data_IF_144853960513
#
_entry.id   IF_144853960513
#
_cell.length_a   1.000
_cell.length_b   1.000
_cell.length_c   1.000
_cell.angle_alpha   90.00
_cell.angle_beta   90.00
_cell.angle_gamma   90.00
#
_symmetry.space_group_name_H-M   'P 1'
#
loop_
_entity.id
_entity.type
_entity.pdbx_description
1 polymer ?
#
# COMPACT_ATOMS: atom_id res chain seq x y z
N UNK A 1 -40.91 21.94 -11.16
CA UNK A 1 -39.80 21.22 -11.63
C UNK A 1 -39.42 20.21 -12.08
N UNK A 2 -38.55 20.39 -13.15
CA UNK A 2 -38.00 19.17 -14.06
C UNK A 2 -37.37 18.37 -12.78
N UNK A 3 -37.84 17.02 -13.16
CA UNK A 3 -37.64 15.81 -12.71
C UNK A 3 -35.48 15.76 -12.49
N UNK A 4 -34.98 16.42 -13.14
CA UNK A 4 -33.64 16.24 -13.53
C UNK A 4 -32.62 17.32 -12.49
N UNK A 5 -33.81 18.63 -12.21
CA UNK A 5 -33.68 19.51 -11.42
C UNK A 5 -33.56 18.94 -9.92
N UNK A 6 -34.57 18.02 -9.74
CA UNK A 6 -35.19 17.72 -8.78
C UNK A 6 -34.13 16.45 -8.25
N UNK A 7 -33.79 15.47 -9.08
CA UNK A 7 -32.35 14.31 -8.82
C UNK A 7 -30.81 15.18 -8.69
N UNK A 8 -30.65 15.99 -9.39
CA UNK A 8 -29.34 16.95 -9.15
C UNK A 8 -29.75 16.99 -7.88
N UNK A 9 -30.50 18.56 -7.31
CA UNK A 9 -30.49 19.19 -6.16
C UNK A 9 -30.42 17.92 -4.84
N UNK A 10 -31.13 17.23 -4.81
CA UNK A 10 -31.21 16.08 -3.87
C UNK A 10 -30.05 15.17 -3.72
N UNK A 11 -29.54 14.68 -4.61
CA UNK A 11 -28.79 13.84 -4.87
C UNK A 11 -26.96 14.68 -4.52
N UNK A 12 -26.83 16.23 -4.65
CA UNK A 12 -26.18 16.80 -4.27
C UNK A 12 -25.94 17.87 -2.13
N UNK A 13 -26.92 17.24 -2.32
CA UNK A 13 -27.51 17.38 -1.21
C UNK A 13 -27.44 16.52 0.11
N UNK A 14 -27.41 15.18 -0.69
CA UNK A 14 -27.44 13.92 0.53
C UNK A 14 -25.90 13.96 0.62
N UNK A 15 -25.28 14.06 -0.90
CA UNK A 15 -23.57 14.19 -0.90
C UNK A 15 -22.88 15.09 -0.08
N UNK A 16 -23.57 16.28 0.00
CA UNK A 16 -23.02 17.58 1.15
C UNK A 16 -22.96 17.22 2.52
N UNK A 17 -24.39 16.60 2.76
CA UNK A 17 -24.78 16.02 4.25
C UNK A 17 -24.00 14.94 4.36
N UNK A 18 -23.83 13.83 3.84
CA UNK A 18 -22.75 12.64 4.17
C UNK A 18 -21.50 13.26 4.21
N UNK A 19 -20.74 14.36 3.09
CA UNK A 19 -19.41 14.42 2.84
C UNK A 19 -18.84 15.54 4.23
N UNK A 20 -20.08 16.25 4.59
CA UNK A 20 -20.27 17.28 6.09
C UNK A 20 -19.95 16.03 7.13
N UNK A 21 -20.93 15.18 7.46
CA UNK A 21 -20.58 14.07 8.47
C UNK A 21 -19.36 13.30 8.66
N UNK A 22 -19.30 12.81 7.00
CA UNK A 22 -17.78 11.71 7.04
C UNK A 22 -16.68 12.84 7.24
N UNK A 23 -16.68 13.79 6.89
CA UNK A 23 -15.13 14.83 7.04
C UNK A 23 -15.19 15.38 8.45
N UNK A 24 -16.11 15.90 8.74
CA UNK A 24 -15.92 16.58 10.36
C UNK A 24 -15.80 15.37 11.05
N UNK A 25 -16.26 14.14 10.77
CA UNK A 25 -15.52 12.80 11.89
C UNK A 25 -14.32 12.88 11.96
N UNK A 26 -13.82 12.70 10.43
CA UNK A 26 -12.61 12.79 9.74
C UNK A 26 -11.56 13.51 10.88
N UNK A 27 -11.91 14.49 10.63
CA UNK A 27 -11.03 15.86 11.36
C UNK A 27 -11.09 15.76 12.44
N UNK A 28 -11.99 15.27 13.46
CA UNK A 28 -12.19 15.17 14.77
C UNK A 28 -11.09 14.15 15.15
N UNK A 29 -10.84 13.12 14.33
CA UNK A 29 -10.49 11.77 15.27
C UNK A 29 -9.17 12.00 14.32
N UNK A 30 -8.81 12.69 13.12
CA UNK A 30 -6.99 12.60 13.05
C UNK A 30 -6.51 13.69 13.81
N UNK A 31 -6.97 14.28 14.89
CA UNK A 31 -5.78 14.74 15.75
C UNK A 31 -4.79 14.02 16.09
N UNK A 32 -3.80 14.58 16.39
CA UNK A 32 -2.56 13.85 16.86
C UNK A 32 -2.82 13.04 17.93
N UNK A 33 -2.78 12.02 18.27
CA UNK A 33 -3.41 11.21 19.62
C UNK A 33 -1.68 11.45 20.48
N UNK A 34 -1.75 12.08 21.37
CA UNK A 34 -0.71 12.27 22.24
C UNK A 34 -0.37 10.90 22.34
N UNK A 35 -0.04 10.40 21.48
CA UNK A 35 0.80 9.23 22.41
C UNK A 35 1.41 9.17 23.61
N UNK A 36 0.98 8.06 24.34
CA UNK A 36 1.33 8.24 26.03
C UNK A 36 2.60 7.19 25.22
N UNK A 37 3.65 8.05 25.56
CA UNK A 37 5.36 7.27 25.33
C UNK A 37 4.59 6.28 26.64
N UNK A 38 4.74 4.98 25.84
CA UNK A 38 4.56 3.84 26.67
C UNK A 38 5.52 3.91 27.35
N UNK A 39 5.35 4.04 28.92
CA UNK A 39 6.39 4.30 30.26
C UNK A 39 7.79 3.42 29.34
N UNK A 40 8.92 4.15 29.79
CA UNK A 40 10.00 3.53 29.76
C UNK A 40 10.19 1.98 30.36
N UNK A 41 9.58 1.67 31.58
CA UNK A 41 9.26 0.57 32.13
C UNK A 41 8.64 -0.61 31.17
N UNK A 42 8.29 -0.41 30.43
CA UNK A 42 8.21 -1.40 29.36
C UNK A 42 9.21 -1.34 28.43
N UNK A 43 10.61 -0.94 28.20
CA UNK A 43 11.98 -0.85 27.62
C UNK A 43 12.88 -2.12 28.09
N UNK A 44 12.55 -2.85 28.87
CA UNK A 44 13.24 -3.81 29.92
C UNK A 44 13.92 -4.86 28.95
N UNK A 45 13.88 -4.47 27.88
CA UNK A 45 15.08 -4.93 26.90
C UNK A 45 15.96 -3.93 26.09
N UNK A 46 17.11 -3.62 26.47
CA UNK A 46 18.04 -2.78 25.74
C UNK A 46 18.82 -2.80 24.20
N UNK A 47 17.44 -4.29 23.84
CA UNK A 47 18.15 -5.21 22.50
C UNK A 47 16.67 -4.60 21.68
N UNK A 48 17.45 -3.76 20.24
CA UNK A 48 16.34 -2.91 19.32
C UNK A 48 16.02 -4.20 18.56
N UNK A 49 15.19 -4.58 17.95
CA UNK A 49 14.67 -5.49 17.43
C UNK A 49 15.13 -5.62 15.72
N UNK A 50 15.20 -6.63 14.97
CA UNK A 50 16.11 -6.77 14.17
C UNK A 50 14.64 -6.34 12.76
N UNK A 51 15.61 -5.22 11.55
CA UNK A 51 14.86 -4.77 10.94
C UNK A 51 15.47 -5.22 9.65
N UNK A 52 14.90 -5.67 8.67
CA UNK A 52 14.59 -5.92 7.03
C UNK A 52 14.34 -5.37 5.96
N UNK A 53 15.20 -4.70 5.36
CA UNK A 53 14.30 -3.39 4.51
C UNK A 53 14.40 -4.35 3.30
N UNK A 54 13.06 -4.21 2.45
CA UNK A 54 13.08 -4.51 1.20
C UNK A 54 12.25 -3.52 0.25
N UNK A 55 13.81 -3.90 -1.05
CA UNK A 55 13.40 -3.09 -2.08
C UNK A 55 12.89 -3.67 -3.19
N UNK A 56 11.81 -3.80 -3.62
CA UNK A 56 11.93 -4.49 -5.43
C UNK A 56 12.18 -3.25 -6.11
N UNK A 57 12.79 -3.68 -6.88
CA UNK A 57 13.17 -2.45 -8.21
C UNK A 57 13.18 -3.07 -9.97
N UNK A 58 12.35 -2.20 -10.78
CA UNK A 58 12.30 -2.89 -11.96
C UNK A 58 12.08 -1.84 -12.94
N UNK A 59 13.27 -1.85 -13.71
CA UNK A 59 13.41 -0.40 -14.99
C UNK A 59 13.60 0.96 -14.08
N UNK A 60 14.24 0.85 -13.27
CA UNK A 60 14.23 1.84 -12.12
C UNK A 60 15.26 2.93 -12.49
N UNK A 61 15.40 4.39 -12.42
CA UNK A 61 16.62 5.41 -13.37
C UNK A 61 17.80 5.37 -11.88
N UNK A 62 19.03 4.83 -12.44
CA UNK A 62 19.75 4.75 -11.48
C UNK A 62 19.68 6.02 -10.50
N UNK A 63 19.75 7.45 -11.27
CA UNK A 63 19.88 8.40 -10.04
C UNK A 63 19.06 8.26 -8.52
N UNK A 64 17.59 7.57 -9.12
CA UNK A 64 16.80 7.95 -8.15
C UNK A 64 16.48 6.27 -7.29
N UNK A 65 17.39 5.09 -7.69
CA UNK A 65 17.62 4.08 -7.40
C UNK A 65 18.84 4.33 -5.96
N UNK A 66 19.70 5.15 -6.67
CA UNK A 66 21.40 5.41 -5.81
C UNK A 66 20.56 6.91 -4.24
N UNK A 67 19.69 7.17 -4.54
CA UNK A 67 19.01 7.82 -3.10
C UNK A 67 18.13 7.20 -2.88
N UNK A 68 17.35 6.24 -3.16
CA UNK A 68 17.11 5.75 -2.31
C UNK A 68 17.96 4.86 -1.06
N UNK A 69 18.72 4.10 -1.61
CA UNK A 69 19.60 2.80 -1.30
C UNK A 69 20.82 3.88 -0.28
N UNK A 70 21.37 5.01 -0.56
CA UNK A 70 21.73 6.04 0.26
C UNK A 70 20.79 6.86 1.29
N UNK A 71 19.38 6.91 1.22
CA UNK A 71 18.64 6.91 2.52
C UNK A 71 18.52 6.18 3.23
N UNK A 72 18.54 4.68 2.74
CA UNK A 72 18.30 3.58 3.90
C UNK A 72 19.69 3.21 4.20
N UNK A 73 21.39 3.53 3.77
CA UNK A 73 22.44 3.44 4.15
C UNK A 73 22.29 4.05 5.71
N UNK A 74 22.17 5.18 5.38
CA UNK A 74 22.42 6.48 5.95
C UNK A 74 20.60 6.31 7.84
N UNK A 75 20.09 5.56 7.54
CA UNK A 75 19.29 5.21 8.56
C UNK A 75 19.58 5.41 10.02
N UNK A 76 19.25 5.97 10.48
CA UNK A 76 19.80 6.13 12.12
C UNK A 76 18.91 5.28 13.27
N UNK A 77 19.74 3.76 13.63
CA UNK A 77 19.01 2.59 13.92
C UNK A 77 19.66 1.87 14.88
N UNK A 78 19.76 1.73 16.26
CA UNK A 78 20.71 0.77 17.30
C UNK A 78 20.56 -0.73 17.01
N UNK A 79 19.25 -0.86 16.30
CA UNK A 79 19.38 -2.61 16.25
C UNK A 79 19.78 -2.99 14.68
N UNK A 80 19.82 -4.30 14.31
CA UNK A 80 20.31 -4.70 13.32
C UNK A 80 19.60 -4.58 11.85
N UNK A 81 20.04 -3.80 11.22
CA UNK A 81 19.47 -3.78 9.58
C UNK A 81 19.87 -4.63 8.93
N UNK A 82 19.25 -4.87 8.04
CA UNK A 82 19.76 -5.56 6.45
C UNK A 82 18.84 -5.06 5.65
N UNK A 83 19.40 -4.85 4.22
CA UNK A 83 18.82 -4.70 3.11
C UNK A 83 18.71 -5.50 1.99
N UNK A 84 17.38 -6.21 1.42
CA UNK A 84 17.40 -6.84 0.16
C UNK A 84 17.10 -6.01 -1.27
N UNK A 85 17.72 -5.93 -2.01
CA UNK A 85 17.57 -5.10 -3.02
C UNK A 85 17.21 -6.10 -3.96
N UNK A 86 15.98 -6.11 -4.59
CA UNK A 86 15.24 -7.19 -5.17
C UNK A 86 15.07 -6.68 -7.34
N UNK A 87 16.06 -7.02 -8.11
CA UNK A 87 15.92 -6.59 -9.13
C UNK A 87 14.58 -7.53 -10.45
N UNK A 88 13.65 -7.34 -10.41
CA UNK A 88 12.56 -7.95 -10.61
C UNK A 88 12.52 -7.69 -12.21
N UNK A 89 14.12 -8.47 -12.99
CA UNK A 89 14.44 -8.67 -14.69
C UNK A 89 14.12 -7.24 -14.85
N UNK A 90 14.69 -6.40 -14.58
CA UNK A 90 15.02 -5.15 -15.07
C UNK A 90 15.76 -5.46 -16.45
N UNK A 91 15.27 -4.76 -17.72
CA UNK A 91 15.59 -4.60 -19.24
C UNK A 91 17.00 -3.43 -18.83
N UNK A 92 17.06 -2.51 -18.30
CA UNK A 92 18.32 -1.44 -17.69
C UNK A 92 19.27 -2.18 -17.18
N UNK A 93 19.23 -3.16 -16.84
CA UNK A 93 19.99 -3.37 -15.59
C UNK A 93 21.64 -3.75 -15.67
N UNK A 94 22.21 -3.28 -16.81
CA UNK A 94 23.50 -2.73 -17.36
C UNK A 94 23.90 -1.25 -16.61
N UNK A 95 22.77 -0.29 -16.26
CA UNK A 95 22.55 0.88 -15.81
C UNK A 95 22.94 0.64 -14.61
N UNK A 96 21.98 0.22 -13.98
CA UNK A 96 21.62 -0.43 -12.32
C UNK A 96 22.75 -0.97 -11.77
N UNK A 97 23.69 -1.65 -12.54
CA UNK A 97 25.10 -2.30 -11.64
C UNK A 97 25.97 -0.92 -11.50
N UNK A 98 26.14 -0.15 -11.55
CA UNK A 98 27.25 0.81 -10.68
C UNK A 98 26.58 1.12 -9.44
N UNK A 99 25.21 0.94 -9.24
CA UNK A 99 24.25 1.99 -8.12
C UNK A 99 24.70 0.62 -7.29
N UNK A 100 24.50 -1.03 -7.46
CA UNK A 100 24.22 -1.64 -6.69
C UNK A 100 25.86 -2.17 -6.58
N UNK A 101 26.92 -1.93 -7.17
CA UNK A 101 28.13 -2.44 -7.02
C UNK A 101 28.99 -0.97 -6.03
N UNK A 102 28.50 -0.18 -5.77
CA UNK A 102 28.15 1.24 -4.50
C UNK A 102 27.95 0.42 -3.07
N UNK A 103 27.18 -0.72 -2.67
CA UNK A 103 27.03 -1.13 -1.64
C UNK A 103 27.44 -2.32 -2.02
N UNK A 104 28.04 -3.06 -2.44
CA UNK A 104 28.19 -4.52 -2.68
C UNK A 104 29.15 -4.78 -1.22
N UNK A 105 30.06 -4.41 -1.10
CA UNK A 105 31.17 -4.63 0.32
C UNK A 105 30.27 -4.15 1.68
N UNK A 106 29.16 -3.51 1.58
CA UNK A 106 28.57 -3.04 2.54
C UNK A 106 27.61 -4.32 3.09
N UNK A 107 27.78 -5.21 4.59
CA UNK A 107 27.81 -6.20 4.66
C UNK A 107 26.26 -6.05 4.96
N UNK A 108 25.62 -5.26 5.53
CA UNK A 108 24.21 -5.43 5.35
C UNK A 108 23.37 -5.45 4.14
N UNK A 109 23.71 -5.09 2.63
CA UNK A 109 23.32 -5.13 1.64
C UNK A 109 23.48 -6.55 0.96
N UNK A 110 22.15 -7.12 0.81
CA UNK A 110 22.08 -8.08 -0.44
C UNK A 110 21.19 -8.23 -2.04
N UNK A 111 21.81 -8.32 -2.75
CA UNK A 111 21.35 -7.91 -4.12
C UNK A 111 20.80 -9.32 -4.36
N UNK A 112 19.32 -9.47 -4.76
CA UNK A 112 18.71 -10.62 -5.32
C UNK A 112 18.23 -10.18 -7.13
N UNK A 113 18.53 -10.95 -8.06
CA UNK A 113 18.56 -10.77 -9.28
C UNK A 113 17.10 -11.59 -10.02
N UNK A 114 16.12 -11.66 -10.43
CA UNK A 114 15.50 -12.55 -11.35
C UNK A 114 15.11 -12.40 -12.69
N UNK A 115 15.25 -13.74 -12.88
CA UNK A 115 15.32 -14.04 -14.40
C UNK A 115 14.57 -13.07 -14.81
N UNK A 116 13.60 -12.62 -14.67
CA UNK A 116 12.51 -11.93 -15.23
C UNK A 116 11.39 -11.77 -14.77
N UNK A 117 10.93 -10.58 -15.40
CA UNK A 117 9.72 -9.72 -14.75
C UNK A 117 8.59 -10.82 -13.97
N UNK A 118 7.88 -10.87 -12.68
CA UNK A 118 7.44 -11.71 -11.59
C UNK A 118 6.47 -10.64 -11.09
N UNK A 119 6.81 -9.90 -11.23
CA UNK A 119 5.59 -8.32 -10.16
C UNK A 119 6.30 -8.43 -9.01
N UNK A 120 5.79 -6.54 -8.54
CA UNK A 120 6.16 -6.58 -7.36
C UNK A 120 6.34 -7.02 -6.30
N UNK A 121 4.91 -7.88 -6.19
CA UNK A 121 4.82 -8.99 -4.87
C UNK A 121 5.37 -10.05 -5.10
N UNK A 122 5.54 -10.37 -5.57
CA UNK A 122 6.65 -11.95 -6.26
C UNK A 122 7.74 -11.42 -5.75
N UNK A 123 8.37 -10.32 -6.32
CA UNK A 123 9.60 -9.93 -6.10
C UNK A 123 10.07 -9.41 -4.49
N UNK A 124 9.04 -8.84 -3.51
CA UNK A 124 8.94 -8.74 -2.40
C UNK A 124 9.02 -10.25 -1.36
N UNK A 125 8.31 -10.80 -2.18
CA UNK A 125 7.96 -12.70 -1.42
C UNK A 125 9.68 -13.20 -1.43
N UNK A 126 10.01 -12.89 -3.07
CA UNK A 126 11.17 -13.53 -2.72
C UNK A 126 12.34 -13.14 -1.33
N UNK A 127 12.26 -12.05 -1.14
CA UNK A 127 12.79 -11.57 -0.64
C UNK A 127 12.56 -11.93 1.29
N UNK A 128 11.47 -11.81 1.50
CA UNK A 128 10.35 -12.01 2.71
C UNK A 128 11.06 -13.74 3.00
N UNK A 129 11.37 -14.70 2.25
CA UNK A 129 11.71 -15.65 2.57
C UNK A 129 12.61 -16.08 2.90
N UNK A 130 13.72 -15.67 2.58
CA UNK A 130 15.09 -15.41 2.87
C UNK A 130 15.77 -14.17 3.82
N UNK A 131 14.52 -13.43 4.38
CA UNK A 131 14.74 -12.18 5.67
C UNK A 131 14.63 -13.22 7.17
N UNK A 132 15.36 -12.45 7.91
CA UNK A 132 15.07 -13.29 9.14
C UNK A 132 15.13 -12.38 10.23
N UNK A 133 14.84 -10.99 9.85
CA UNK A 133 14.55 -9.70 10.63
C UNK A 133 13.39 -10.03 11.57
N UNK A 134 13.22 -9.17 12.83
CA UNK A 134 11.71 -9.26 13.13
C UNK A 134 10.76 -8.72 12.61
N UNK A 135 10.97 -7.34 11.93
CA UNK A 135 10.37 -6.92 10.76
C UNK A 135 10.85 -6.62 9.84
N UNK A 136 9.74 -6.42 9.06
CA UNK A 136 9.90 -6.35 7.19
C UNK A 136 9.68 -4.95 7.13
N UNK A 137 10.75 -3.95 6.59
CA UNK A 137 9.79 -2.80 6.28
C UNK A 137 10.29 -2.64 4.56
N UNK A 138 9.09 -2.50 3.79
CA UNK A 138 8.96 -2.03 2.22
C UNK A 138 9.20 -1.31 1.99
N UNK A 139 9.75 -0.72 1.01
CA UNK A 139 10.52 0.76 0.55
C UNK A 139 10.55 0.45 -0.74
N UNK A 140 10.04 1.46 -1.72
CA UNK A 140 9.74 1.50 -2.89
C UNK A 140 11.15 2.20 -3.48
N UNK A 141 11.48 1.29 -4.83
CA UNK A 141 12.98 2.08 -5.41
C UNK A 141 13.21 3.32 -5.57
N UNK A 142 11.95 4.55 -5.82
CA UNK A 142 11.79 5.46 -5.77
C UNK A 142 11.41 6.27 -5.38
N UNK A 143 12.01 5.95 -3.38
CA UNK A 143 11.35 6.49 -2.29
C UNK A 143 13.00 6.57 -1.32
N UNK A 144 12.60 7.61 -0.91
CA UNK A 144 13.86 8.43 0.04
C UNK A 144 13.12 8.77 1.83
N UNK A 145 14.22 8.03 2.48
CA UNK A 145 13.68 7.60 3.99
C UNK A 145 14.17 8.94 4.68
N UNK A 146 13.21 9.62 5.63
CA UNK A 146 14.62 10.40 6.73
C UNK A 146 15.38 9.50 7.64
N UNK A 147 16.18 9.70 8.35
CA UNK A 147 17.21 9.17 8.73
C UNK A 147 16.38 8.36 9.91
N UNK A 148 15.44 8.78 10.65
CA UNK A 148 15.25 8.02 11.67
C UNK A 148 13.76 7.23 11.51
N UNK A 149 13.31 7.01 10.39
CA UNK A 149 12.14 6.69 9.81
C UNK A 149 12.15 4.83 10.70
N UNK A 150 13.19 4.19 10.33
CA UNK A 150 13.14 2.68 10.95
C UNK A 150 13.26 2.60 12.55
N UNK A 151 13.97 3.90 13.28
CA UNK A 151 13.57 3.74 14.62
C UNK A 151 12.56 4.28 14.87
N UNK A 152 11.49 4.84 14.22
CA UNK A 152 10.19 5.93 14.77
C UNK A 152 8.86 4.70 14.33
N UNK A 153 9.04 3.63 13.71
CA UNK A 153 8.65 2.52 12.98
C UNK A 153 8.41 1.66 14.30
N UNK A 154 9.74 1.51 14.44
CA UNK A 154 9.89 0.59 15.56
C UNK A 154 9.48 0.53 16.92
N UNK A 155 9.43 1.41 17.22
CA UNK A 155 9.55 1.87 18.64
C UNK A 155 7.51 1.63 18.51
N UNK A 156 6.98 1.80 17.52
CA UNK A 156 5.60 1.80 17.13
C UNK A 156 5.42 0.29 17.31
N UNK A 157 5.81 -0.37 16.41
CA UNK A 157 5.63 -1.80 16.64
C UNK A 157 6.24 -2.59 17.60
N UNK A 158 6.84 -1.90 18.48
CA UNK A 158 7.03 -2.86 19.99
C UNK A 158 6.03 -3.33 20.49
N UNK A 159 5.13 -2.73 20.43
CA UNK A 159 3.29 -3.47 20.65
C UNK A 159 3.14 -4.47 19.85
N UNK A 160 2.91 -5.60 20.76
CA UNK A 160 2.95 -6.97 19.97
C UNK A 160 1.73 -7.15 19.52
N UNK A 161 0.51 -6.49 19.97
CA UNK A 161 -0.98 -6.13 19.09
C UNK A 161 -0.54 -5.62 17.63
N UNK A 162 0.07 -4.72 17.58
CA UNK A 162 0.48 -4.27 15.94
C UNK A 162 0.92 -5.05 15.17
N UNK A 163 0.47 -5.65 13.50
CA UNK A 163 1.00 -6.44 12.28
C UNK A 163 1.77 -5.57 11.83
N UNK A 164 1.14 -4.48 11.64
CA UNK A 164 1.76 -3.22 10.76
C UNK A 164 1.35 -1.62 10.70
N UNK A 165 2.85 -1.09 10.36
CA UNK A 165 2.91 0.14 11.03
C UNK A 165 3.41 1.32 9.04
N UNK A 166 2.47 2.75 9.20
CA UNK A 166 3.28 2.73 8.20
C UNK A 166 3.77 4.65 8.19
N UNK A 167 4.45 5.17 8.07
CA UNK A 167 5.09 6.39 7.89
C UNK A 167 4.29 7.61 6.73
N UNK A 168 4.47 8.30 7.25
CA UNK A 168 3.57 9.70 6.12
C UNK A 168 4.62 9.91 4.86
N UNK A 169 3.90 9.84 3.84
CA UNK A 169 4.18 10.24 2.08
C UNK A 169 4.19 11.48 2.06
N UNK A 170 5.51 12.01 1.59
CA UNK A 170 5.50 12.83 0.70
C UNK A 170 5.81 12.72 -0.69
N UNK A 171 5.74 13.71 -1.18
CA UNK A 171 6.44 14.09 -2.74
C UNK A 171 7.84 14.46 -2.83
N UNK A 172 8.58 13.59 -2.58
CA UNK A 172 9.99 14.17 -3.63
C UNK A 172 10.06 15.59 -4.50
N UNK A 173 9.53 15.58 -5.42
CA UNK A 173 9.82 16.03 -6.61
C UNK A 173 8.72 17.11 -6.72
N UNK A 174 7.93 17.21 -5.31
CA UNK A 174 6.55 18.69 -5.24
C UNK A 174 7.07 19.93 -5.89
N UNK A 175 8.30 20.10 -6.11
CA UNK A 175 8.54 21.52 -6.99
C UNK A 175 8.65 21.67 -8.03
N UNK A 176 8.22 20.33 -8.98
CA UNK A 176 9.05 20.34 -10.26
C UNK A 176 7.54 20.84 -11.26
N UNK A 177 6.38 20.66 -11.18
CA UNK A 177 5.14 20.82 -11.45
C UNK A 177 3.73 21.36 -10.75
N UNK A 178 3.18 22.25 -10.89
CA UNK A 178 1.80 22.41 -10.60
C UNK A 178 0.68 21.16 -9.82
N UNK A 179 1.31 20.22 -10.73
CA UNK A 179 0.43 19.00 -10.73
C UNK A 179 1.14 17.77 -9.32
N UNK A 180 2.32 17.96 -9.84
CA UNK A 180 3.29 17.47 -8.70
C UNK A 180 3.17 17.85 -7.14
N UNK A 181 2.42 19.05 -7.02
CA UNK A 181 2.16 20.19 -5.74
C UNK A 181 1.13 19.61 -5.28
N UNK A 182 0.13 19.49 -6.26
CA UNK A 182 -1.22 18.73 -6.11
C UNK A 182 -1.42 17.63 -5.49
N UNK A 183 -0.65 16.77 -5.98
CA UNK A 183 -0.64 15.19 -5.39
C UNK A 183 0.44 14.86 -3.92
N UNK A 184 1.45 16.23 -3.62
CA UNK A 184 1.64 16.66 -2.37
C UNK A 184 0.79 17.07 -1.66
N UNK A 185 -0.26 17.58 -1.78
CA UNK A 185 -1.32 17.91 -0.87
C UNK A 185 -2.43 16.94 -0.75
N UNK A 186 -2.65 15.85 -1.79
CA UNK A 186 -3.53 14.68 -1.75
C UNK A 186 -2.35 13.96 -0.97
N UNK A 187 -1.19 13.55 -1.14
CA UNK A 187 -0.76 12.66 -0.05
C UNK A 187 -0.71 13.05 1.66
N UNK A 188 -0.15 14.41 1.26
CA UNK A 188 -0.80 15.04 3.06
C UNK A 188 -2.30 14.66 3.76
N UNK A 189 -3.47 15.02 2.58
CA UNK A 189 -4.68 14.45 3.39
C UNK A 189 -4.97 13.36 3.60
N UNK A 190 -4.19 12.24 2.22
CA UNK A 190 -4.48 10.86 2.65
C UNK A 190 -3.50 10.37 3.75
N UNK A 191 -2.25 11.17 4.60
CA UNK A 191 -1.65 10.59 5.70
C UNK A 191 -2.65 10.93 6.89
N UNK A 192 -2.13 12.44 6.70
CA UNK A 192 -3.01 13.05 8.00
C UNK A 192 -4.55 13.50 8.21
N UNK A 193 -5.45 13.12 7.40
CA UNK A 193 -6.54 12.90 7.76
C UNK A 193 -7.61 12.25 7.54
N UNK A 194 -6.74 11.02 6.52
CA UNK A 194 -8.08 9.55 6.81
C UNK A 194 -7.00 8.79 7.17
N UNK A 195 -5.51 8.32 7.36
CA UNK A 195 -4.69 7.31 8.09
C UNK A 195 -4.90 7.58 9.11
N UNK A 196 -4.39 8.89 9.41
CA UNK A 196 -4.84 9.31 11.38
C UNK A 196 -6.01 9.06 11.52
N UNK A 197 -6.66 9.63 11.46
CA UNK A 197 -8.37 8.74 11.90
C UNK A 197 -8.56 7.42 11.67
N UNK A 198 -8.29 6.74 10.91
CA UNK A 198 -8.17 5.33 10.72
C UNK A 198 -7.24 4.34 12.09
N UNK A 199 -6.28 5.37 12.17
CA UNK A 199 -5.55 4.89 13.17
C UNK A 199 -5.51 5.44 14.72
N UNK A 200 -6.38 6.09 15.04
CA UNK A 200 -7.23 6.18 16.35
C UNK A 200 -7.88 4.91 16.20
N UNK A 201 -8.26 4.11 15.39
CA UNK A 201 -9.28 2.81 16.03
C UNK A 201 -8.07 1.66 15.66
N UNK A 202 -6.68 1.75 15.73
CA UNK A 202 -5.62 0.90 15.26
C UNK A 202 -6.14 0.06 14.05
N UNK A 203 -6.77 0.50 12.96
CA UNK A 203 -6.98 -0.29 11.77
C UNK A 203 -6.84 0.77 10.09
N UNK A 204 -5.82 1.56 10.01
CA UNK A 204 -5.23 1.80 9.18
C UNK A 204 -5.32 1.13 7.83
N UNK A 205 -6.47 1.49 7.19
CA UNK A 205 -7.16 0.53 5.89
C UNK A 205 -5.73 0.49 4.61
N UNK A 206 -5.06 0.46 4.44
CA UNK A 206 -3.75 0.48 3.44
C UNK A 206 -2.32 1.62 4.23
N UNK A 207 -1.23 0.03 4.32
CA UNK A 207 -0.11 1.07 4.68
C UNK A 207 0.22 0.72 3.13
N UNK A 208 0.82 1.89 3.04
CA UNK A 208 1.39 1.61 1.53
C UNK A 208 3.13 1.77 1.42
N UNK A 209 2.94 1.11 0.35
CA UNK A 209 4.19 0.52 0.11
C UNK A 209 5.48 1.41 0.11
N UNK A 210 5.89 2.47 -0.27
CA UNK A 210 6.61 3.25 -0.20
C UNK A 210 7.40 3.18 1.25
N UNK A 211 6.68 3.29 2.42
CA UNK A 211 7.19 3.01 3.41
C UNK A 211 6.65 2.21 4.36
N UNK A 212 6.10 0.49 4.57
CA UNK A 212 5.66 -0.34 5.59
C UNK A 212 6.31 -1.34 6.19
N UNK A 213 5.97 -1.06 7.49
CA UNK A 213 6.62 -2.16 8.28
C UNK A 213 5.48 -2.87 8.78
N UNK A 214 5.83 -4.19 8.55
CA UNK A 214 5.26 -5.34 8.95
C UNK A 214 6.06 -6.47 9.88
N UNK A 215 5.34 -6.91 10.77
CA UNK A 215 5.56 -7.85 12.23
C UNK A 215 5.95 -9.39 11.26
N UNK A 216 7.23 -9.49 10.81
CA UNK A 216 7.82 -11.02 10.13
C UNK A 216 6.59 -12.08 9.96
N UNK A 217 6.91 -12.38 11.73
CA UNK A 217 6.38 -13.48 12.16
C UNK A 217 5.05 -13.49 11.73
N UNK A 218 3.96 -12.51 11.36
CA UNK A 218 2.21 -12.57 11.08
C UNK A 218 3.00 -12.65 9.91
N UNK A 219 3.67 -11.49 8.89
CA UNK A 219 3.88 -11.65 7.44
C UNK A 219 3.80 -13.21 6.68
N UNK A 220 4.46 -13.98 7.31
CA UNK A 220 4.71 -15.54 6.97
C UNK A 220 3.44 -15.91 7.23
N UNK A 221 2.71 -16.08 8.37
CA UNK A 221 1.20 -16.73 8.42
C UNK A 221 0.55 -16.26 7.24
N UNK A 222 0.56 -15.11 6.95
CA UNK A 222 -0.19 -14.97 6.01
C UNK A 222 0.42 -15.01 4.34
N UNK A 223 1.29 -15.62 4.28
CA UNK A 223 2.36 -15.18 2.62
C UNK A 223 1.43 -15.70 1.78
N UNK A 224 1.11 -17.27 1.97
CA UNK A 224 0.30 -17.98 1.33
C UNK A 224 -1.08 -17.24 0.47
N UNK A 225 -1.95 -16.50 1.33
CA UNK A 225 -2.75 -15.58 0.95
C UNK A 225 -2.41 -14.44 0.24
N UNK A 226 -1.30 -13.61 0.52
CA UNK A 226 -0.61 -12.95 0.11
C UNK A 226 -0.08 -12.96 -1.49
N UNK A 227 0.21 -14.09 -1.56
CA UNK A 227 0.74 -14.83 -2.91
C UNK A 227 0.03 -14.75 -3.90
N UNK A 228 -1.35 -15.23 -3.59
CA UNK A 228 -2.62 -16.43 -4.47
C UNK A 228 -3.91 -15.41 -4.48
N UNK A 229 -3.56 -13.94 -4.18
CA UNK A 229 -4.42 -13.20 -4.27
C UNK A 229 -5.41 -13.46 -5.66
N UNK A 230 -6.26 -13.62 -5.26
CA UNK A 230 -7.35 -14.01 -6.79
C UNK A 230 -8.47 -13.29 -6.78
N UNK A 231 -9.11 -12.09 -7.83
CA UNK A 231 -10.24 -11.52 -8.00
C UNK A 231 -11.10 -12.04 -9.41
N UNK A 232 -12.03 -13.15 -8.68
CA UNK A 232 -13.32 -13.58 -10.05
C UNK A 232 -12.78 -14.41 -10.82
N UNK A 233 -11.26 -15.06 -10.20
CA UNK A 233 -10.76 -16.46 -10.78
C UNK A 233 -9.09 -15.90 -11.48
N UNK A 234 -9.35 -14.90 -11.01
CA UNK A 234 -7.52 -14.01 -12.27
C UNK A 234 -6.67 -13.38 -11.21
N UNK A 235 -5.77 -13.73 -11.48
CA UNK A 235 -4.68 -13.19 -10.52
C UNK A 235 -4.68 -11.72 -10.41
N UNK A 236 -4.35 -10.83 -9.55
CA UNK A 236 -4.33 -9.45 -8.68
C UNK A 236 -3.24 -8.96 -8.73
N UNK A 237 -2.68 -8.39 -9.83
CA UNK A 237 -0.99 -7.96 -9.33
C UNK A 237 -0.45 -6.65 -8.78
N UNK A 238 -1.83 -5.96 -8.51
CA UNK A 238 -1.45 -4.77 -8.08
C UNK A 238 -2.13 -4.30 -6.99
N UNK A 239 -1.58 -3.59 -5.98
CA UNK A 239 -2.74 -3.16 -4.97
C UNK A 239 -2.59 -3.99 -3.51
N UNK A 240 -1.16 -4.64 -3.62
CA UNK A 240 -0.28 -5.47 -2.19
C UNK A 240 -0.12 -5.35 -1.67
N UNK A 241 -0.21 -3.79 -0.88
CA UNK A 241 -0.09 -3.30 -0.14
C UNK A 241 -1.47 -3.20 0.47
N UNK A 242 -2.51 -2.83 0.10
CA UNK A 242 -3.66 -2.79 0.74
C UNK A 242 -4.27 -4.43 1.02
N UNK A 243 -4.07 -4.96 -0.23
CA UNK A 243 -4.39 -6.10 0.08
C UNK A 243 -3.45 -7.07 1.69
N UNK A 244 -2.52 -6.72 1.92
CA UNK A 244 -1.68 -7.17 2.88
C UNK A 244 -1.98 -6.65 4.07
N UNK A 245 -2.16 -5.58 4.39
CA UNK A 245 -3.13 -4.64 5.38
C UNK A 245 -4.15 -4.92 5.66
N UNK A 246 -4.77 -5.54 4.72
CA UNK A 246 -6.74 -6.14 5.03
C UNK A 246 -6.33 -7.54 5.66
N UNK A 247 -5.21 -8.60 5.15
CA UNK A 247 -4.81 -9.70 5.78
C UNK A 247 -4.13 -9.48 7.19
N UNK A 248 -3.79 -8.66 7.33
CA UNK A 248 -3.19 -8.35 8.70
C UNK A 248 -4.36 -8.16 9.98
N UNK A 249 -5.07 -7.11 9.49
CA UNK A 249 -6.63 -6.47 9.93
C UNK A 249 -7.60 -8.10 10.16
N UNK A 250 -7.94 -8.78 9.23
CA UNK A 250 -7.86 -9.84 9.29
C UNK A 250 -7.76 -10.91 10.34
N UNK A 251 -6.27 -11.11 10.64
CA UNK A 251 -5.48 -12.00 11.59
C UNK A 251 -5.66 -11.40 12.70
N UNK A 252 -6.41 -10.05 13.13
CA UNK A 252 -6.94 -9.38 14.49
C UNK A 252 -5.68 -8.82 14.96
N UNK A 253 -4.59 -8.55 14.19
CA UNK A 253 -3.88 -7.02 14.67
C UNK A 253 -4.30 -5.83 14.41
N UNK A 254 -3.54 -5.02 14.73
CA UNK A 254 -3.65 -3.46 14.74
C UNK A 254 -2.94 -2.64 13.33
N UNK A 255 -3.65 -2.20 12.90
CA UNK A 255 -2.36 -1.01 11.88
C UNK A 255 -2.37 -0.04 12.16
N UNK A 256 -1.57 0.59 11.94
CA UNK A 256 -1.06 2.41 12.74
C UNK A 256 -0.12 2.93 11.54
N UNK A 257 -0.41 4.22 11.94
CA UNK A 257 0.01 5.16 11.27
C UNK A 257 1.21 6.21 11.87
N UNK A 258 2.32 6.39 11.74
CA UNK A 258 3.31 7.15 12.20
C UNK A 258 3.66 8.06 11.47
N UNK A 259 3.47 9.33 11.72
CA UNK A 259 3.34 10.69 11.12
C UNK A 259 4.71 10.98 11.20
N UNK A 260 5.54 10.66 11.95
CA UNK A 260 7.06 11.40 12.21
C UNK A 260 8.19 10.73 11.26
N UNK A 261 6.89 9.29 11.19
CA UNK A 261 8.42 8.32 9.92
C UNK A 261 8.02 8.74 8.55
N UNK A 262 8.67 9.65 7.97
CA UNK A 262 8.65 10.67 6.45
C UNK A 262 9.28 10.08 5.47
N UNK A 263 8.68 9.62 4.60
CA UNK A 263 9.03 9.04 3.18
C UNK A 263 8.73 10.05 2.05
N UNK A 264 9.91 10.13 1.50
CA UNK A 264 9.42 10.87 -0.04
C UNK A 264 9.48 10.45 -1.07
N UNK A 265 8.79 9.67 -1.90
CA UNK A 265 8.27 9.02 -2.97
C UNK A 265 8.19 10.23 -4.36
N UNK A 266 8.86 9.43 -5.69
CA UNK A 266 8.54 10.24 -6.79
C UNK A 266 7.25 10.32 -7.23
N UNK A 267 6.54 10.98 -7.39
CA UNK A 267 5.22 11.09 -7.89
C UNK A 267 5.10 11.52 -9.32
N UNK A 268 4.17 11.14 -10.30
CA UNK A 268 3.73 11.44 -11.16
C UNK A 268 3.96 13.25 -11.80
N UNK A 269 4.82 13.39 -12.66
CA UNK A 269 4.91 15.36 -13.88
C UNK A 269 3.83 15.00 -14.47
N UNK A 270 3.13 14.00 -15.39
CA UNK A 270 2.39 14.22 -16.38
C UNK A 270 0.73 14.25 -16.40
N UNK A 271 0.64 14.45 -16.71
CA UNK A 271 -1.39 14.24 -16.47
C UNK A 271 -1.64 12.68 -16.54
N UNK A 272 -0.82 12.35 -17.91
CA UNK A 272 -1.27 10.80 -18.08
C UNK A 272 -1.06 9.95 -17.42
N UNK A 273 0.29 10.04 -16.85
CA UNK A 273 0.66 9.24 -16.05
C UNK A 273 0.26 9.32 -14.61
N UNK A 274 -0.08 10.37 -14.36
CA UNK A 274 -1.51 10.21 -13.02
C UNK A 274 -2.38 9.76 -13.15
N UNK A 275 -3.40 10.03 -14.40
CA UNK A 275 -4.63 9.27 -14.71
C UNK A 275 -4.25 7.39 -14.19
N UNK A 276 -3.10 7.14 -15.22
CA UNK A 276 -2.90 5.48 -15.05
C UNK A 276 -2.55 5.21 -13.70
N UNK A 277 -2.01 5.94 -12.90
CA UNK A 277 -1.91 5.37 -11.56
C UNK A 277 -3.18 5.31 -11.04
N UNK A 278 -3.71 6.46 -10.77
CA UNK A 278 -5.24 6.53 -10.48
C UNK A 278 -6.56 5.08 -10.72
N UNK A 279 -6.09 4.93 -11.82
CA UNK A 279 -7.00 3.97 -12.71
C UNK A 279 -6.50 2.71 -11.64
N UNK A 280 -5.23 2.51 -11.77
CA UNK A 280 -4.56 1.38 -11.08
C UNK A 280 -5.43 1.41 -9.40
N UNK A 281 -4.77 2.32 -9.07
CA UNK A 281 -5.01 2.76 -7.69
C UNK A 281 -6.97 2.21 -7.55
N UNK A 282 -7.95 3.03 -8.51
CA UNK A 282 -9.15 2.97 -7.76
C UNK A 282 -9.35 1.51 -8.28
N UNK A 283 -8.82 0.82 -9.33
CA UNK A 283 -9.21 -0.74 -9.63
C UNK A 283 -9.04 -1.73 -7.99
N UNK A 284 -7.90 -1.47 -7.42
CA UNK A 284 -7.75 -2.24 -6.21
C UNK A 284 -8.16 -2.18 -5.06
N UNK A 285 -8.55 -0.66 -4.72
CA UNK A 285 -9.24 0.07 -3.98
C UNK A 285 -10.90 -0.66 -3.97
N UNK A 286 -11.25 -0.57 -5.46
CA UNK A 286 -12.77 -1.36 -5.32
C UNK A 286 -12.41 -2.93 -5.07
N UNK A 287 -11.58 -3.94 -5.36
CA UNK A 287 -11.31 -5.34 -5.23
C UNK A 287 -10.87 -5.43 -3.80
N UNK A 288 -10.45 -4.44 -3.15
CA UNK A 288 -10.32 -4.75 -1.71
C UNK A 288 -10.81 -4.74 -0.53
N UNK A 289 -11.65 -3.38 -1.42
CA UNK A 289 -13.25 -2.84 0.00
C UNK A 289 -13.75 -3.68 -0.09
N UNK A 290 -14.39 -4.66 -1.41
CA UNK A 290 -15.13 -5.88 -1.17
C UNK A 290 -14.72 -7.11 -0.25
N UNK A 291 -13.41 -7.19 -0.25
CA UNK A 291 -12.94 -7.92 1.11
C UNK A 291 -12.67 -7.28 2.53
N UNK A 292 -12.91 -6.09 2.51
CA UNK A 292 -13.06 -5.13 3.69
C UNK A 292 -14.45 -5.15 4.73
N UNK A 293 -15.11 -5.34 3.60
CA UNK A 293 -16.91 -5.28 3.89
C UNK A 293 -17.15 -6.17 4.88
N UNK A 294 -16.36 -7.27 4.94
CA UNK A 294 -16.75 -8.49 5.72
C UNK A 294 -15.92 -8.26 7.07
N UNK A 295 -15.22 -7.18 7.28
CA UNK A 295 -14.38 -6.84 8.38
C UNK A 295 -15.10 -5.60 9.59
N UNK A 296 -16.01 -5.16 8.64
CA UNK A 296 -16.49 -3.97 9.05
C UNK A 296 -17.33 -4.30 10.18
N UNK A 297 -18.12 -5.36 10.19
CA UNK A 297 -18.49 -5.73 11.55
C UNK A 297 -17.86 -6.09 12.89
N UNK A 298 -16.59 -6.09 12.81
CA UNK A 298 -15.63 -6.38 13.99
C UNK A 298 -14.81 -4.91 14.10
N UNK A 299 -14.83 -4.06 13.67
CA UNK A 299 -14.24 -2.93 13.49
C UNK A 299 -14.85 -1.89 14.51
N UNK A 300 -14.65 -0.71 14.98
CA UNK A 300 -15.33 0.38 14.77
C UNK A 300 -15.73 1.14 13.50
N UNK A 301 -17.20 1.64 14.41
CA UNK A 301 -18.46 2.38 13.56
C UNK A 301 -17.96 3.61 12.90
N UNK A 302 -16.77 3.99 13.06
CA UNK A 302 -16.41 4.61 12.06
C UNK A 302 -15.89 4.18 10.91
N UNK A 303 -15.33 2.79 10.68
CA UNK A 303 -14.52 2.61 9.64
C UNK A 303 -15.61 2.49 9.00
N UNK A 304 -17.07 1.69 8.97
CA UNK A 304 -17.96 1.77 8.38
C UNK A 304 -18.69 3.46 7.77
N UNK A 305 -18.39 4.17 8.74
CA UNK A 305 -18.35 5.88 7.55
C UNK A 305 -17.86 6.05 6.62
N UNK A 306 -16.07 5.74 7.43
CA UNK A 306 -15.23 6.04 6.40
C UNK A 306 -15.85 5.22 5.07
N UNK A 307 -15.91 3.88 5.28
CA UNK A 307 -16.01 3.18 3.44
C UNK A 307 -17.22 3.60 2.89
N UNK A 308 -18.45 4.14 3.98
CA UNK A 308 -19.35 4.74 2.87
C UNK A 308 -19.11 5.29 2.46
N UNK A 309 -18.55 6.86 2.82
CA UNK A 309 -18.24 8.00 2.72
C UNK A 309 -17.38 7.69 1.41
N UNK A 310 -16.13 7.08 1.32
CA UNK A 310 -15.27 6.78 0.38
C UNK A 310 -16.10 6.32 -0.61
N UNK A 311 -17.18 5.10 -0.76
CA UNK A 311 -17.62 5.07 -2.13
C UNK A 311 -19.16 5.58 -2.48
N UNK A 312 -19.79 5.91 -1.75
CA UNK A 312 -21.26 6.36 -1.78
C UNK A 312 -21.38 7.55 -2.17
N UNK A 313 -20.17 8.57 -1.44
CA UNK A 313 -19.80 9.91 -1.70
C UNK A 313 -19.39 10.02 -2.79
N UNK A 314 -18.98 9.56 -3.55
CA UNK A 314 -18.26 10.01 -5.23
C UNK A 314 -19.65 9.48 -6.01
N UNK A 315 -20.48 8.55 -6.07
CA UNK A 315 -21.51 7.99 -6.68
C UNK A 315 -22.62 9.00 -6.07
N UNK A 316 -23.27 9.67 -5.17
CA UNK A 316 -23.60 10.61 -5.22
C UNK A 316 -23.46 12.01 -5.87
N UNK A 317 -22.24 11.96 -5.93
CA UNK A 317 -21.94 13.24 -6.88
C UNK A 317 -21.81 13.06 -8.43
N UNK A 318 -21.37 12.11 -8.43
CA UNK A 318 -21.54 11.96 -10.27
C UNK A 318 -23.26 11.29 -10.58
N UNK A 319 -24.01 11.09 -9.52
CA UNK A 319 -25.50 11.35 -10.29
C UNK A 319 -25.86 12.88 -9.89
N UNK A 320 -25.50 13.33 -9.29
CA UNK A 320 -25.74 15.17 -8.97
C UNK A 320 -25.17 16.09 -10.33
N UNK A 321 -23.93 15.36 -10.58
CA UNK A 321 -23.56 15.99 -11.86
C UNK A 321 -24.06 16.14 -12.99
N UNK A 322 -24.56 14.23 -13.37
CA UNK A 322 -24.92 13.81 -14.45
C UNK A 322 -26.16 14.68 -15.09
N UNK A 323 -26.70 14.42 -13.63
CA UNK A 323 -28.43 14.99 -13.96
C UNK A 323 -28.60 16.82 -13.86
N UNK A 324 -27.10 17.63 -13.30
CA UNK A 324 -27.25 18.48 -13.58
C UNK A 324 -26.53 19.01 -14.98
N UNK A 325 -26.03 18.34 -15.65
CA UNK A 325 -25.45 18.32 -16.87
C UNK A 325 -26.48 17.96 -17.91
N UNK A 326 -27.47 16.84 -17.66
CA UNK A 326 -28.77 16.86 -18.33
C UNK A 326 -29.44 17.73 -18.35
N UNK A 327 -29.91 18.58 -17.34
CA UNK A 327 -30.69 19.38 -17.23
C UNK A 327 -30.28 20.76 -17.86
N UNK A 328 -29.09 21.09 -17.81
CA UNK A 328 -28.29 22.07 -19.04
C UNK A 328 -28.05 22.03 -20.50
N UNK A 329 -28.21 20.77 -20.74
CA UNK A 329 -28.33 20.51 -22.27
C UNK A 329 -29.86 20.39 -22.60
N UNK A 330 -30.90 19.47 -21.61
CA UNK A 330 -32.18 19.50 -22.70
C UNK A 330 -32.99 20.82 -22.29
N UNK A 331 -33.00 21.24 -21.08
CA UNK A 331 -33.60 22.57 -20.99
C UNK A 331 -33.04 24.48 -21.18
N UNK A 332 -31.58 23.82 -21.28
CA UNK A 332 -30.93 25.20 -21.39
C UNK A 332 -31.08 25.68 -19.80
N UNK A 333 -31.22 25.30 -18.79
CA UNK A 333 -31.18 25.96 -17.55
C UNK A 333 -30.29 25.42 -16.51
N UNK A 334 -29.33 26.48 -15.96
CA UNK A 334 -28.15 26.08 -15.32
C UNK A 334 -28.60 25.08 -13.81
N UNK A 335 -27.96 24.27 -13.77
CA UNK A 335 -27.78 23.48 -12.30
C UNK A 335 -27.41 24.38 -11.21
N UNK A 336 -27.58 25.57 -11.01
CA UNK A 336 -27.29 26.37 -9.96
C UNK A 336 -27.09 26.16 -8.65
N UNK A 337 -28.23 25.50 -7.72
CA UNK A 337 -28.28 24.77 -6.80
C UNK A 337 -27.06 23.56 -6.45
N UNK A 338 -26.88 22.46 -7.36
CA UNK A 338 -25.11 21.86 -7.24
C UNK A 338 -24.28 22.94 -7.77
N UNK A 339 -24.38 23.47 -8.39
CA UNK A 339 -22.76 24.30 -8.78
C UNK A 339 -22.27 25.16 -7.04
N UNK A 340 -23.92 26.14 -7.12
CA UNK A 340 -23.22 26.50 -5.39
C UNK A 340 -22.95 25.74 -3.90
N UNK A 341 -23.24 24.45 -3.86
CA UNK A 341 -23.27 23.42 -2.82
C UNK A 341 -21.51 22.99 -3.15
N UNK A 342 -21.08 22.83 -4.23
CA UNK A 342 -19.85 21.80 -4.65
C UNK A 342 -18.83 23.31 -4.63
N UNK A 343 -18.83 24.58 -5.07
CA UNK A 343 -17.71 25.58 -4.77
C UNK A 343 -18.00 26.28 -3.31
N UNK A 344 -19.65 25.93 -2.50
CA UNK A 344 -19.40 26.25 -1.17
C UNK A 344 -18.34 25.05 -0.16
N UNK A 345 -18.83 23.84 -0.62
CA UNK A 345 -18.10 22.69 0.41
C UNK A 345 -16.33 23.07 -0.27
N UNK A 346 -16.14 22.81 -1.50
CA UNK A 346 -14.93 23.43 -2.11
C UNK A 346 -14.10 24.34 -1.27
N UNK A 347 -14.30 25.67 -1.08
CA UNK A 347 -14.28 26.65 -0.12
C UNK A 347 -14.13 26.53 1.15
N UNK A 348 -14.80 25.70 1.76
CA UNK A 348 -14.81 25.39 3.20
C UNK A 348 -13.93 24.15 3.64
N UNK A 349 -13.83 23.47 3.01
CA UNK A 349 -12.40 22.45 2.46
C UNK A 349 -11.60 22.36 2.68
N UNK A 350 -11.19 23.51 1.37
CA UNK A 350 -9.99 23.95 0.89
C UNK A 350 -9.10 25.08 2.53
N UNK A 351 -10.70 25.88 3.05
CA UNK A 351 -9.72 26.78 4.44
C UNK A 351 -9.92 25.55 5.83
N UNK A 352 -10.20 24.90 5.91
CA UNK A 352 -10.06 23.60 7.49
C UNK A 352 -8.79 23.09 6.81
N UNK A 353 -8.62 22.80 5.59
CA UNK A 353 -7.50 21.84 5.68
C UNK A 353 -5.52 22.89 5.70
N UNK A 354 -6.10 24.28 5.16
CA UNK A 354 -5.21 25.27 5.51
C UNK A 354 -5.02 25.56 6.67
N UNK A 355 -5.93 25.75 7.42
CA UNK A 355 -6.04 25.96 8.91
C UNK A 355 -5.31 24.69 9.67
N UNK A 356 -5.62 23.43 9.44
CA UNK A 356 -5.14 22.41 10.01
C UNK A 356 -3.79 22.38 9.21
N UNK A 357 -3.45 21.97 8.44
CA UNK A 357 -2.28 22.19 7.89
C UNK A 357 -1.05 23.27 8.26
N UNK A 358 -1.56 24.37 8.83
CA UNK A 358 -0.82 25.51 9.19
C UNK A 358 -0.23 25.95 7.63
N UNK A 359 -0.97 25.84 6.66
CA UNK A 359 -0.38 26.31 5.33
C UNK A 359 -1.42 26.28 4.34
N UNK A 360 -1.14 27.85 3.72
CA UNK A 360 -1.82 28.60 2.96
C UNK A 360 -2.13 27.68 1.49
N UNK A 361 -0.63 27.11 1.03
CA UNK A 361 -0.91 26.39 -0.14
C UNK A 361 -2.12 25.75 -0.59
N UNK A 362 -2.92 25.16 0.74
CA UNK A 362 -3.87 24.11 0.37
C UNK A 362 -4.79 24.74 -0.04
N UNK A 363 -4.97 26.34 -0.12
CA UNK A 363 -6.45 26.80 -0.93
C UNK A 363 -6.22 26.81 -1.97
N UNK A 364 -4.85 26.18 -2.62
CA UNK A 364 -4.85 25.92 -4.56
C UNK A 364 -5.37 24.80 -4.84
N UNK A 365 -5.85 23.90 -3.43
CA UNK A 365 -6.01 22.49 -3.38
C UNK A 365 -7.69 22.41 -4.30
N UNK A 366 -8.23 23.81 -4.43
CA UNK A 366 -9.35 24.06 -5.20
C UNK A 366 -9.81 23.10 -6.13
N UNK A 367 -8.32 23.45 -7.29
CA UNK A 367 -8.10 22.98 -8.79
C UNK A 367 -8.44 21.32 -8.31
N UNK A 368 -8.19 20.74 -7.40
CA UNK A 368 -8.00 19.15 -7.26
C UNK A 368 -10.01 19.26 -7.59
N UNK A 369 -11.06 20.20 -7.00
CA UNK A 369 -12.30 19.98 -7.18
C UNK A 369 -12.56 19.27 -9.33
N UNK A 370 -12.12 20.37 -9.72
CA UNK A 370 -12.59 20.50 -11.51
C UNK A 370 -11.87 18.80 -12.17
N UNK A 371 -10.87 18.62 -11.38
CA UNK A 371 -9.75 17.26 -11.87
C UNK A 371 -10.42 16.09 -10.66
N UNK A 372 -10.99 16.12 -10.42
CA UNK A 372 -12.33 15.21 -8.95
C UNK A 372 -13.43 14.65 -10.06
N UNK A 373 -13.85 16.07 -10.34
CA UNK A 373 -15.33 15.66 -11.14
C UNK A 373 -15.09 15.51 -13.01
N UNK A 374 -14.47 16.31 -12.97
CA UNK A 374 -13.90 15.85 -14.90
C UNK A 374 -13.06 14.94 -15.11
N UNK A 375 -12.55 14.61 -14.49
CA UNK A 375 -11.43 13.33 -14.67
C UNK A 375 -11.13 11.74 -14.07
N UNK A 376 -11.45 12.27 -12.52
CA UNK A 376 -11.06 11.31 -11.17
C UNK A 376 -12.70 10.39 -11.50
N UNK A 377 -13.84 11.31 -11.16
CA UNK A 377 -15.21 10.25 -11.21
C UNK A 377 -15.32 9.93 -13.02
N UNK A 378 -15.21 10.35 -13.81
CA UNK A 378 -15.04 9.21 -14.86
C UNK A 378 -14.36 8.11 -14.91
N UNK A 379 -13.19 8.52 -14.73
CA UNK A 379 -12.15 7.41 -14.68
C UNK A 379 -12.61 6.16 -13.20
N UNK A 380 -13.29 6.92 -11.90
CA UNK A 380 -13.51 5.90 -10.84
C UNK A 380 -14.36 4.68 -11.89
N UNK A 381 -15.54 5.40 -12.32
CA UNK A 381 -16.66 4.81 -13.45
C UNK A 381 -16.14 3.62 -14.33
N UNK A 382 -15.11 3.88 -15.08
CA UNK A 382 -14.17 3.07 -16.05
C UNK A 382 -13.74 1.60 -15.23
N UNK A 383 -13.50 2.15 -14.03
CA UNK A 383 -12.36 1.09 -13.08
C UNK A 383 -13.23 0.66 -12.78
N UNK A 384 -14.85 0.69 -12.23
CA UNK A 384 -16.08 -0.05 -11.80
C UNK A 384 -16.24 -1.18 -13.15
N UNK A 385 -16.58 -0.69 -14.41
CA UNK A 385 -17.00 -1.27 -15.31
C UNK A 385 -15.48 -2.28 -15.64
N UNK A 386 -14.55 -2.06 -15.51
CA UNK A 386 -12.73 -3.01 -15.45
C UNK A 386 -12.01 -3.64 -14.60
N UNK A 387 -13.06 -4.14 -13.23
CA UNK A 387 -12.12 -4.54 -12.24
C UNK A 387 -11.65 -5.80 -12.38
N UNK A 388 -11.89 -6.46 -13.74
CA UNK A 388 -11.05 -7.88 -13.99
C UNK A 388 -9.79 -7.58 -14.53
N UNK A 389 -9.50 -6.32 -14.92
CA UNK A 389 -8.50 -6.32 -16.10
C UNK A 389 -6.69 -5.70 -14.94
N UNK A 390 -6.06 -6.64 -14.76
CA UNK A 390 -4.50 -6.50 -13.83
C UNK A 390 -3.87 -6.45 -14.38
N UNK A 391 -4.14 -5.51 -15.82
CA UNK A 391 -2.37 -4.67 -16.67
C UNK A 391 -1.73 -3.63 -15.85
N UNK A 392 -0.63 -4.00 -15.62
CA UNK A 392 0.60 -2.82 -15.04
C UNK A 392 0.44 -1.80 -16.02
N UNK A 393 -0.54 -0.75 -15.39
CA UNK A 393 -0.42 0.36 -16.43
C UNK A 393 1.27 1.54 -16.14
N UNK A 394 1.48 1.30 -15.55
CA UNK A 394 2.86 2.20 -15.63
C UNK A 394 4.07 2.09 -15.98
N UNK A 395 4.39 0.75 -16.29
CA UNK A 395 5.50 0.71 -17.33
C UNK A 395 5.36 -0.63 -17.87
N UNK A 396 6.10 0.01 -19.22
CA UNK A 396 6.14 -1.05 -20.78
C UNK A 396 6.93 -2.00 -20.24
N UNK A 397 6.27 -3.57 -20.19
CA UNK A 397 7.13 -4.82 -20.12
C UNK A 397 7.65 -4.61 -21.48
N UNK A 398 9.45 -4.81 -21.27
CA UNK A 398 10.28 -5.09 -22.88
C UNK A 398 9.72 -6.39 -22.63
N UNK A 399 9.58 -6.66 -23.78
CA UNK A 399 9.45 -8.37 -23.79
C UNK A 399 10.37 -9.09 -24.02
N UNK A 400 11.45 -9.60 -22.92
CA UNK A 400 12.43 -10.29 -23.15
C UNK A 400 12.31 -11.51 -23.33
N UNK A 401 12.79 -12.63 -24.54
CA UNK A 401 12.70 -14.37 -24.72
C UNK A 401 12.30 -14.99 -23.77
N UNK A 402 11.61 -16.08 -22.87
CA UNK A 402 11.55 -16.60 -22.20
C UNK A 402 12.81 -17.70 -22.26
N UNK A 403 13.95 -17.11 -21.34
CA UNK A 403 15.25 -18.52 -21.33
C UNK A 403 14.96 -18.48 -19.61
N UNK A 404 14.76 -19.59 -19.09
CA UNK A 404 14.51 -19.80 -17.52
C UNK A 404 16.11 -19.78 -16.65
N UNK A 405 16.10 -18.76 -16.26
CA UNK A 405 17.43 -18.62 -15.71
C UNK A 405 17.10 -18.75 -14.09
N UNK A 406 17.53 -19.61 -13.29
CA UNK A 406 17.43 -19.04 -11.66
C UNK A 406 17.32 -18.17 -11.21
N UNK A 407 17.03 -18.00 -10.07
CA UNK A 407 17.56 -16.20 -9.70
C UNK A 407 18.83 -16.40 -9.10
N UNK A 408 19.56 -15.49 -9.43
CA UNK A 408 21.35 -15.75 -8.49
C UNK A 408 20.83 -14.62 -7.59
N UNK A 409 21.61 -15.22 -6.27
CA UNK A 409 21.66 -14.52 -5.38
C UNK A 409 23.45 -13.94 -5.45
N UNK A 410 23.57 -12.63 -5.29
CA UNK A 410 25.02 -12.08 -5.84
C UNK A 410 24.42 -12.00 -3.69
N UNK A 411 25.12 -12.78 -2.96
CA UNK A 411 25.29 -12.69 -1.75
C UNK A 411 26.77 -11.86 -1.42
N UNK A 412 27.03 -11.39 0.11
CA UNK A 412 27.99 -10.94 0.16
C UNK A 412 28.70 -11.78 1.25
N UNK A 413 29.81 -12.26 0.80
CA UNK A 413 30.88 -13.56 1.01
C UNK A 413 31.21 -13.33 2.50
N UNK A 414 30.18 -12.80 3.55
CA UNK A 414 30.75 -12.69 4.94
C UNK A 414 29.27 -13.28 5.58
N UNK A 415 29.09 -15.28 5.54
CA UNK A 415 29.21 -15.78 6.66
C UNK A 415 27.60 -16.02 7.18
N UNK A 416 26.96 -16.00 6.18
CA UNK A 416 25.35 -16.45 6.53
C UNK A 416 25.24 -17.82 5.68
N UNK A 417 24.06 -18.87 5.93
CA UNK A 417 24.52 -20.30 5.50
C UNK A 417 23.99 -19.85 4.02
N UNK A 418 24.24 -19.81 2.87
CA UNK A 418 24.25 -20.44 1.82
C UNK A 418 23.01 -21.40 1.81
N UNK A 419 21.64 -20.89 1.86
CA UNK A 419 20.60 -21.92 0.99
C UNK A 419 20.95 -22.67 -0.15
N UNK A 420 21.32 -23.94 -0.40
CA UNK A 420 21.29 -24.72 -1.02
C UNK A 420 20.14 -25.12 -1.94
N UNK A 421 20.10 -25.07 -3.47
CA UNK A 421 19.52 -25.46 -3.99
C UNK A 421 18.23 -26.70 -3.52
N UNK A 422 17.15 -26.37 -3.08
CA UNK A 422 16.36 -27.33 -2.98
C UNK A 422 15.55 -27.61 -4.27
N UNK A 423 16.44 -28.77 -5.05
CA UNK A 423 16.29 -29.45 -6.17
C UNK A 423 15.00 -30.76 -6.08
N UNK A 424 13.78 -30.16 -5.77
CA UNK A 424 12.82 -30.85 -6.15
C UNK A 424 12.98 -32.01 -7.23
N UNK A 425 13.63 -33.32 -7.44
CA UNK A 425 13.38 -34.04 -8.14
C UNK A 425 12.63 -35.07 -7.75
N UNK A 426 11.29 -34.98 -8.74
CA UNK A 426 10.42 -36.30 -8.38
C UNK A 426 10.98 -37.30 -9.97
N UNK A 427 11.16 -38.23 -8.43
CA UNK A 427 11.81 -39.45 -9.20
C UNK A 427 10.52 -40.35 -9.25
N UNK A 428 9.93 -40.05 -11.19
CA UNK A 428 9.10 -41.59 -11.07
C UNK A 428 9.93 -42.53 -10.84
N UNK A 429 9.84 -43.69 -10.31
CA UNK A 429 10.28 -44.80 -10.66
C UNK A 429 8.86 -46.01 -10.72
N UNK A 430 8.92 -46.28 -12.06
CA UNK A 430 7.93 -47.71 -12.00
C UNK A 430 9.00 -48.43 -11.73
N UNK A 431 8.39 -49.67 -11.00
CA UNK A 431 8.67 -51.00 -10.25
C UNK A 431 7.81 -51.70 -9.59
N UNK A 432 7.02 -52.28 -10.62
CA UNK A 432 6.61 -53.94 -10.28
C UNK A 432 7.04 -54.79 -9.15
N UNK A 433 6.12 -54.95 -8.25
CA UNK A 433 5.89 -56.69 -7.92
C UNK A 433 6.30 -57.05 -6.26
N UNK A 434 5.12 -57.79 -6.06
CA UNK A 434 4.86 -58.72 -5.12
C UNK A 434 5.10 -58.98 -3.94
N UNK A 435 3.35 -58.92 -3.74
CA UNK A 435 3.33 -59.23 -2.02
C UNK A 435 3.54 -60.90 -1.71
N UNK A 436 3.89 -61.07 -0.89
CA UNK A 436 3.12 -62.29 -0.14
C UNK A 436 2.91 -62.47 1.49
N UNK A 437 1.67 -62.80 1.59
CA UNK A 437 0.98 -63.57 2.88
C UNK A 437 1.74 -63.54 4.27
N UNK A 438 0.34 -62.96 5.19
CA UNK A 438 -0.15 -64.20 6.50
C UNK A 438 0.63 -64.15 7.33
N UNK A 439 -0.21 -64.02 8.57
CA UNK A 439 0.04 -65.25 9.97
C UNK A 439 0.91 -63.88 10.83
N UNK A 440 0.30 -63.59 12.32
CA UNK A 440 -0.56 -64.24 13.28
C UNK A 440 -1.05 -63.87 14.24
N UNK A 441 -1.69 -63.52 15.22
CA UNK A 441 -2.79 -63.48 16.27
C UNK A 441 -1.52 -63.67 17.47
N UNK A 442 -1.66 -62.97 18.73
CA UNK A 442 -2.22 -62.79 19.92
C UNK A 442 -1.73 -61.73 20.89
N UNK A 443 -3.57 -61.44 21.63
CA UNK A 443 -3.93 -61.95 22.70
C UNK A 443 -3.11 -61.14 23.63
N UNK A 444 -3.67 -60.42 24.68
CA UNK A 444 -4.23 -60.21 26.07
C UNK A 444 -3.43 -58.78 26.65
N UNK A 445 -4.07 -58.17 27.50
CA UNK A 445 -5.38 -58.71 28.73
C UNK A 445 -4.66 -57.40 29.83
N UNK A 446 -5.19 -56.66 30.35
CA UNK A 446 -5.38 -56.56 31.71
C UNK A 446 -3.76 -54.79 31.89
N UNK A 447 -4.77 -53.64 32.18
CA UNK A 447 -5.58 -53.54 33.65
C UNK A 447 -4.68 -52.54 34.10
N UNK A 448 -5.56 -51.50 34.88
CA UNK A 448 -5.26 -50.59 35.97
C UNK A 448 -3.93 -50.09 36.47
N UNK A 449 -3.50 -48.99 36.74
CA UNK A 449 -4.34 -48.17 37.88
C UNK A 449 -3.91 -46.65 37.58
#
# INVERSE_FOLDING_TARGET
MDLLATVSTVAISCYALLSAVYKGTQAVYAQPSTITSMSDDLLGSDLWPSVDVIIPCYNENPRTLAACLASVATQEYAGDLHVYVVDDGSGNRDTLVPVHHAYVDDPRFTFIQLGKNVGKRKAQIAAIRISSGDFVLSVDSDTTLEPEVVTKLTERMRDPAIGAAMGQLVASNRTDSWLTRLIDMEYWLACNEERAAQARFGAVMCCCGPCAMYRRSSLLSLLDQYETQLFRGKPSDFGEDRHLTILMLKAGFRTEYVPEAVAATVVPDSLQAYLRQQLRWARSTFRDTLLALRLLPSLDRYLTLDVIGQNLGPLLLAIAVLAGLAELVLTNNAPWPTATIIAGMTVIRCAVIAFRAHQLRFLGFAVHTFINIFLLLPLKGYALCTLSNSDWLSRKSVSVPPEGKKPIIIANPIGRPTVSSVSGESHHTTGRSRAPSRLARSDSVHSAD
#
